data_IF_745355092232
#
_entry.id   IF_745355092232
#
_cell.length_a   1.000
_cell.length_b   1.000
_cell.length_c   1.000
_cell.angle_alpha   90.00
_cell.angle_beta   90.00
_cell.angle_gamma   90.00
#
_symmetry.space_group_name_H-M   'P 1'
#
loop_
_entity.id
_entity.type
_entity.pdbx_description
1 polymer ?
#
# COMPACT_ATOMS: atom_id res chain seq x y z
N UNK A 1 -8.53 31.62 -4.02
CA UNK A 1 -8.22 31.28 -2.69
C UNK A 1 -7.49 30.37 -2.28
N UNK A 2 -6.21 31.16 -1.52
CA UNK A 2 -5.20 29.85 -0.87
C UNK A 2 -6.06 29.56 0.90
N UNK A 3 -6.27 28.05 0.59
CA UNK A 3 -6.03 27.66 2.00
C UNK A 3 -5.25 27.09 2.30
N UNK A 4 -4.95 27.70 4.01
CA UNK A 4 -3.96 27.72 4.74
C UNK A 4 -3.53 26.15 5.12
N UNK A 5 -2.49 25.86 5.25
CA UNK A 5 -2.29 24.42 6.16
C UNK A 5 -1.58 25.10 7.77
N UNK A 6 -2.49 24.47 7.81
CA UNK A 6 -2.47 24.32 9.73
C UNK A 6 -2.73 22.94 9.90
N UNK A 7 -1.71 22.64 11.19
CA UNK A 7 -0.94 23.33 11.71
C UNK A 7 0.47 22.08 12.42
N UNK A 8 1.43 22.18 12.36
CA UNK A 8 2.09 21.27 13.46
C UNK A 8 2.30 21.91 14.89
N UNK A 9 1.97 20.66 15.67
CA UNK A 9 2.12 20.55 16.92
C UNK A 9 3.55 19.53 16.62
N UNK A 10 4.67 20.24 16.28
CA UNK A 10 5.75 19.51 16.75
C UNK A 10 5.87 19.89 18.71
N UNK A 11 6.25 18.96 19.65
CA UNK A 11 6.56 19.17 20.48
C UNK A 11 7.58 19.46 20.86
N UNK A 12 7.85 20.73 21.33
CA UNK A 12 9.19 21.48 21.28
C UNK A 12 9.79 20.68 23.03
N UNK A 13 10.63 20.12 22.57
CA UNK A 13 11.73 19.88 23.39
C UNK A 13 12.62 21.09 23.83
N UNK A 14 13.12 21.34 24.52
CA UNK A 14 14.18 22.37 25.24
C UNK A 14 15.37 22.05 24.94
N UNK A 15 16.23 23.31 24.35
CA UNK A 15 17.50 22.82 23.77
C UNK A 15 17.59 23.03 22.36
N UNK A 16 17.81 23.98 21.50
CA UNK A 16 17.91 23.43 19.67
C UNK A 16 19.75 23.11 19.88
N UNK A 17 20.05 24.12 21.03
CA UNK A 17 21.66 24.53 21.03
C UNK A 17 22.53 22.98 21.30
N UNK A 18 21.62 22.40 21.93
CA UNK A 18 22.18 20.29 22.70
C UNK A 18 22.08 19.77 21.09
N UNK A 19 21.41 19.71 20.67
CA UNK A 19 20.92 18.85 19.14
C UNK A 19 21.94 19.09 17.98
N UNK A 20 22.39 20.39 18.27
CA UNK A 20 23.68 20.66 16.78
C UNK A 20 25.10 19.89 17.44
N UNK A 21 25.10 20.15 18.88
CA UNK A 21 26.60 19.40 19.29
C UNK A 21 26.35 17.89 18.81
N UNK A 22 25.00 17.44 19.45
CA UNK A 22 25.22 15.63 19.26
C UNK A 22 25.10 15.17 17.62
N UNK A 23 24.49 16.06 16.84
CA UNK A 23 24.58 15.73 15.56
C UNK A 23 26.26 16.21 14.83
N UNK A 24 27.16 16.68 15.47
CA UNK A 24 28.36 16.81 15.35
C UNK A 24 28.97 15.67 15.82
N UNK A 25 28.95 14.97 16.82
CA UNK A 25 29.48 13.97 17.37
C UNK A 25 29.71 12.66 16.69
N UNK A 26 27.74 12.71 16.45
CA UNK A 26 27.35 11.47 15.68
C UNK A 26 27.56 11.38 14.27
N UNK A 27 27.82 12.24 13.62
CA UNK A 27 28.75 12.63 12.85
C UNK A 27 30.25 11.87 12.34
N UNK A 28 30.74 12.06 13.40
CA UNK A 28 32.63 11.96 13.60
C UNK A 28 32.35 10.66 14.01
N UNK A 29 31.62 9.55 14.51
CA UNK A 29 31.21 8.40 14.45
C UNK A 29 31.30 7.71 13.63
N UNK A 30 32.25 6.49 13.49
CA UNK A 30 32.80 5.60 12.45
C UNK A 30 31.41 4.28 12.42
N UNK A 31 31.11 4.19 13.72
CA UNK A 31 30.31 2.78 13.61
C UNK A 31 28.73 2.93 14.20
N UNK A 32 27.88 2.45 14.22
CA UNK A 32 26.73 2.05 15.59
C UNK A 32 27.43 1.99 17.08
N UNK A 33 28.73 1.37 16.98
CA UNK A 33 28.86 1.19 18.84
C UNK A 33 29.61 2.29 19.20
N UNK A 34 29.57 3.18 18.53
CA UNK A 34 30.56 4.59 18.69
C UNK A 34 29.14 5.54 19.25
N UNK A 35 28.63 5.89 18.55
CA UNK A 35 27.29 6.38 18.81
C UNK A 35 26.60 5.75 19.84
N UNK A 36 26.66 4.50 20.16
CA UNK A 36 25.82 4.10 21.38
C UNK A 36 26.35 4.62 22.51
N UNK A 37 27.73 4.82 22.31
CA UNK A 37 28.92 5.61 23.23
C UNK A 37 27.88 6.75 23.75
N UNK A 38 28.15 7.20 22.74
CA UNK A 38 27.15 8.77 22.86
C UNK A 38 25.60 8.89 23.31
N UNK A 39 24.94 8.11 23.04
CA UNK A 39 23.86 7.65 23.39
C UNK A 39 23.81 7.56 25.29
N UNK A 40 24.47 6.50 25.70
CA UNK A 40 24.82 6.15 27.03
C UNK A 40 25.25 7.35 27.33
N UNK A 41 26.39 8.36 27.38
CA UNK A 41 26.22 9.42 27.82
C UNK A 41 25.26 10.05 28.01
N UNK A 42 24.52 10.80 27.19
CA UNK A 42 23.84 11.39 27.11
C UNK A 42 22.60 11.09 27.83
N UNK A 43 22.64 10.03 28.32
CA UNK A 43 21.51 9.31 28.70
C UNK A 43 20.14 9.47 27.48
N UNK A 44 20.19 8.98 26.12
CA UNK A 44 18.89 9.23 25.70
C UNK A 44 18.59 7.87 25.26
N UNK A 45 17.20 7.89 25.26
CA UNK A 45 16.20 7.19 24.54
C UNK A 45 16.16 6.87 23.13
N UNK A 46 15.64 5.58 22.51
CA UNK A 46 15.62 5.03 21.49
C UNK A 46 14.77 6.61 20.41
N UNK A 47 13.51 6.66 21.00
CA UNK A 47 12.38 8.02 20.66
C UNK A 47 13.30 9.36 20.64
N UNK A 48 13.93 9.63 21.62
CA UNK A 48 14.59 11.09 21.35
C UNK A 48 15.86 10.87 20.48
N UNK A 49 16.42 10.13 20.62
CA UNK A 49 17.59 10.30 19.16
C UNK A 49 16.90 9.98 18.00
N UNK A 50 15.77 9.82 17.69
CA UNK A 50 14.67 9.12 16.22
C UNK A 50 14.54 10.81 16.04
N UNK A 51 13.83 11.75 17.21
CA UNK A 51 13.45 13.01 16.85
C UNK A 51 14.74 13.81 16.59
N UNK A 52 15.86 13.54 17.06
CA UNK A 52 17.38 14.99 16.94
C UNK A 52 17.47 14.13 15.51
N UNK A 53 17.72 12.72 15.18
CA UNK A 53 18.08 12.22 14.08
C UNK A 53 17.23 12.42 12.78
N UNK A 54 15.94 12.97 13.05
CA UNK A 54 14.98 13.16 11.90
C UNK A 54 14.80 14.62 11.76
N UNK A 55 15.83 15.45 12.49
CA UNK A 55 15.47 16.83 12.74
C UNK A 55 15.84 17.56 11.49
N UNK A 56 15.37 18.41 10.41
CA UNK A 56 15.78 19.43 9.72
C UNK A 56 17.02 20.24 9.74
N UNK A 57 17.73 20.27 10.82
CA UNK A 57 18.55 21.19 11.16
C UNK A 57 19.67 21.52 10.18
N UNK A 58 20.25 22.43 10.13
CA UNK A 58 21.19 23.13 8.84
C UNK A 58 22.77 21.95 9.06
N UNK A 59 22.93 21.14 9.64
CA UNK A 59 23.78 20.14 9.71
C UNK A 59 23.29 18.81 9.27
N UNK A 60 23.69 18.17 7.93
CA UNK A 60 22.92 17.01 7.46
C UNK A 60 23.82 15.96 8.35
N UNK A 61 22.79 15.09 8.58
CA UNK A 61 22.98 13.51 9.10
C UNK A 61 23.53 12.60 8.28
N UNK A 62 24.93 12.23 8.81
CA UNK A 62 25.53 11.32 8.24
C UNK A 62 24.59 9.92 7.49
N UNK A 63 24.09 9.96 6.31
CA UNK A 63 23.24 9.10 5.86
C UNK A 63 23.50 7.27 5.82
N UNK A 64 24.66 7.00 5.74
CA UNK A 64 25.47 5.80 6.14
C UNK A 64 25.20 5.80 7.42
N UNK A 65 25.88 6.10 8.39
CA UNK A 65 25.75 5.48 9.55
C UNK A 65 24.27 5.40 9.73
N UNK A 66 23.27 6.45 9.58
CA UNK A 66 22.05 6.28 9.84
C UNK A 66 21.05 4.86 9.62
N UNK A 67 21.86 4.52 8.38
CA UNK A 67 21.24 3.85 7.91
C UNK A 67 21.93 1.94 8.43
N UNK A 68 23.20 2.36 8.92
CA UNK A 68 24.37 1.49 9.99
C UNK A 68 22.95 1.27 11.26
N UNK A 69 23.38 2.04 11.71
CA UNK A 69 22.49 1.96 12.91
C UNK A 69 21.16 1.46 12.94
N UNK A 70 19.64 2.12 12.11
CA UNK A 70 19.02 1.60 11.85
C UNK A 70 19.10 -0.04 11.30
N UNK A 71 19.73 -0.37 10.75
CA UNK A 71 19.95 -2.12 10.48
C UNK A 71 20.36 -2.86 11.37
N UNK A 72 21.25 -2.04 12.74
CA UNK A 72 21.97 -2.75 13.93
C UNK A 72 21.25 -3.83 14.72
N UNK A 73 21.75 -5.37 14.97
CA UNK A 73 21.08 -5.94 16.06
C UNK A 73 20.86 -6.25 17.35
N UNK A 74 21.60 -4.85 17.54
CA UNK A 74 21.36 -4.81 19.42
C UNK A 74 20.36 -4.01 19.77
N UNK A 75 19.87 -4.43 21.07
CA UNK A 75 18.61 -4.30 21.07
C UNK A 75 18.31 -2.60 21.29
N UNK A 76 19.38 -1.88 21.56
CA UNK A 76 19.02 -0.46 21.16
C UNK A 76 18.57 0.00 20.00
N UNK A 77 19.16 -0.87 19.23
CA UNK A 77 19.22 -0.11 17.75
C UNK A 77 17.58 -0.71 17.15
N UNK A 78 17.30 -2.39 17.28
CA UNK A 78 16.20 -2.53 17.25
C UNK A 78 15.20 -1.57 17.31
N UNK A 79 14.93 -1.48 18.89
CA UNK A 79 13.47 -0.36 19.62
C UNK A 79 13.86 1.12 18.63
N UNK A 80 15.58 1.39 18.43
CA UNK A 80 15.52 2.64 17.54
C UNK A 80 14.66 2.57 16.56
N UNK A 81 15.05 1.58 15.64
CA UNK A 81 14.09 1.40 14.35
C UNK A 81 12.53 0.81 14.14
N UNK A 82 12.25 0.70 15.29
CA UNK A 82 10.33 0.88 15.77
C UNK A 82 10.16 2.42 15.69
N UNK A 83 10.97 2.97 16.40
CA UNK A 83 11.07 4.35 17.17
C UNK A 83 11.12 5.14 16.07
N UNK A 84 12.04 5.57 15.15
CA UNK A 84 12.22 6.09 13.99
C UNK A 84 11.38 6.76 13.24
N UNK A 85 10.52 5.27 11.80
CA UNK A 85 9.92 5.85 11.65
C UNK A 85 8.51 6.33 12.11
N UNK A 86 8.52 6.41 13.26
CA UNK A 86 7.13 7.80 13.70
C UNK A 86 7.34 8.75 13.85
N UNK A 87 8.32 9.61 13.28
CA UNK A 87 8.89 10.71 13.14
C UNK A 87 8.30 11.20 12.23
N UNK A 88 7.91 10.69 11.18
CA UNK A 88 7.30 10.56 9.67
C UNK A 88 5.90 10.86 9.31
N UNK A 89 5.08 11.74 8.89
CA UNK A 89 3.99 11.72 8.78
C UNK A 89 3.60 10.92 6.90
N UNK A 90 3.21 9.39 7.65
CA UNK A 90 2.22 8.91 6.77
C UNK A 90 0.77 8.99 6.35
N UNK A 91 -0.01 9.60 7.65
CA UNK A 91 -1.57 9.80 7.23
C UNK A 91 -1.90 10.16 6.04
N UNK A 92 -2.56 9.16 5.11
CA UNK A 92 -2.99 9.49 4.07
C UNK A 92 -2.24 9.59 2.76
N UNK A 93 -0.87 8.66 2.72
CA UNK A 93 -0.15 8.63 2.19
C UNK A 93 -0.21 6.97 1.52
N UNK A 94 -0.08 7.16 -0.12
CA UNK A 94 -0.07 6.09 -0.45
C UNK A 94 1.27 5.04 -0.18
N UNK A 95 1.36 3.57 -0.11
CA UNK A 95 2.65 2.93 0.59
C UNK A 95 3.71 3.38 -0.40
N UNK A 96 3.83 3.66 -1.36
CA UNK A 96 4.88 3.69 -2.22
C UNK A 96 5.45 5.10 -2.32
N UNK A 97 4.59 6.12 -2.14
CA UNK A 97 4.56 7.28 -1.22
C UNK A 97 5.48 7.60 -0.45
N UNK A 98 4.77 6.63 0.78
CA UNK A 98 5.75 6.70 2.42
C UNK A 98 7.04 5.85 2.06
N UNK A 99 7.37 5.13 1.06
CA UNK A 99 8.60 4.38 1.46
C UNK A 99 9.21 5.40 0.49
N UNK A 100 9.31 5.90 -0.38
CA UNK A 100 10.30 6.86 -0.86
C UNK A 100 10.26 8.36 0.15
N UNK A 101 9.39 8.47 0.79
CA UNK A 101 9.77 9.67 1.94
C UNK A 101 10.54 9.36 2.93
N UNK A 102 10.36 8.36 2.85
CA UNK A 102 11.01 7.09 4.68
C UNK A 102 12.55 6.87 4.32
N UNK A 103 12.72 6.24 3.19
CA UNK A 103 14.30 5.41 1.97
C UNK A 103 15.14 6.87 1.71
N UNK A 104 14.46 7.81 1.67
CA UNK A 104 15.36 9.19 1.56
C UNK A 104 15.91 9.77 2.32
N UNK A 105 16.02 9.27 3.47
CA UNK A 105 16.93 9.63 4.74
C UNK A 105 18.04 9.41 5.10
N UNK A 106 18.33 7.65 4.09
CA UNK A 106 19.53 6.90 4.98
C UNK A 106 19.60 6.16 4.17
N UNK A 107 20.82 5.89 3.46
CA UNK A 107 21.40 4.43 2.36
C UNK A 107 21.12 3.56 3.25
N UNK A 108 20.36 2.79 2.56
CA UNK A 108 19.88 1.47 2.67
C UNK A 108 20.87 0.52 2.76
N UNK A 109 20.99 -0.16 3.88
CA UNK A 109 22.13 -1.38 4.22
C UNK A 109 22.00 -2.67 2.77
N UNK A 110 22.97 -3.27 3.15
CA UNK A 110 23.36 -4.26 1.77
C UNK A 110 22.54 -5.42 2.34
N UNK A 111 22.67 -5.68 3.70
CA UNK A 111 22.13 -7.33 4.53
C UNK A 111 21.41 -7.41 4.47
N UNK A 112 19.93 -8.33 4.05
CA UNK A 112 18.79 -8.83 3.91
C UNK A 112 18.24 -8.23 5.63
N UNK A 113 18.71 -9.12 6.53
CA UNK A 113 18.43 -8.51 7.83
C UNK A 113 18.66 -7.29 8.21
N UNK A 114 19.38 -6.76 7.89
CA UNK A 114 19.12 -5.42 8.22
C UNK A 114 17.98 -4.41 7.53
N UNK A 115 17.84 -4.88 6.46
CA UNK A 115 16.59 -4.27 5.50
C UNK A 115 15.56 -4.26 6.17
N UNK A 116 15.59 -6.08 6.61
CA UNK A 116 13.91 -6.64 7.65
C UNK A 116 13.76 -5.43 8.21
N UNK A 117 15.05 -5.78 9.64
CA UNK A 117 14.58 -4.50 10.65
C UNK A 117 13.88 -2.88 10.24
N UNK A 118 14.65 -2.77 8.95
CA UNK A 118 14.34 -1.01 8.71
C UNK A 118 13.09 -1.48 8.11
N UNK A 119 12.79 -1.96 7.21
CA UNK A 119 11.28 -2.65 6.60
C UNK A 119 10.11 -3.03 7.80
N UNK A 120 10.40 -3.51 8.75
CA UNK A 120 9.12 -3.78 10.12
C UNK A 120 9.11 -2.85 10.53
N UNK A 121 9.98 -1.81 10.86
CA UNK A 121 9.52 -0.58 11.86
C UNK A 121 8.79 0.45 10.71
N UNK A 122 9.39 0.42 9.73
CA UNK A 122 8.50 1.05 9.10
C UNK A 122 7.13 0.89 8.50
N UNK A 123 7.21 -0.66 8.61
CA UNK A 123 5.37 -0.62 8.09
C UNK A 123 4.43 -0.73 9.84
N UNK A 124 5.18 -1.21 10.71
CA UNK A 124 4.58 -0.63 11.80
C UNK A 124 3.82 0.59 11.55
N UNK A 125 4.53 1.48 11.61
CA UNK A 125 4.35 2.62 11.61
C UNK A 125 3.60 3.40 10.70
N UNK A 126 3.59 2.58 9.79
CA UNK A 126 2.58 2.81 7.99
C UNK A 126 1.86 2.89 8.50
N UNK A 127 1.30 1.45 9.32
CA UNK A 127 -0.06 0.70 9.35
C UNK A 127 -0.94 1.30 10.88
N UNK A 128 -0.03 1.74 12.11
CA UNK A 128 -1.00 2.86 13.08
C UNK A 128 -1.30 4.13 12.50
N UNK A 129 -0.29 5.04 11.38
CA UNK A 129 -0.43 6.05 11.27
C UNK A 129 -1.93 5.73 10.07
N UNK A 130 -2.06 4.33 9.42
CA UNK A 130 -3.09 4.54 8.13
C UNK A 130 -4.06 3.20 8.80
N UNK A 131 -4.57 2.94 9.88
CA UNK A 131 -5.33 1.71 10.41
C UNK A 131 -6.25 2.24 9.84
N UNK A 132 -6.99 1.01 9.40
CA UNK A 132 -8.66 1.09 9.03
C UNK A 132 -9.55 1.53 10.17
N UNK A 133 -10.50 2.38 9.44
CA UNK A 133 -11.32 2.82 10.94
C UNK A 133 -12.03 1.36 12.03
N UNK A 134 -12.29 1.93 13.35
CA UNK A 134 -12.74 0.85 13.32
C UNK A 134 -14.44 0.17 13.16
N UNK A 135 -14.92 -0.72 13.30
CA UNK A 135 -16.26 -1.39 12.34
C UNK A 135 -17.05 -0.61 13.27
N UNK A 136 -17.58 -0.03 12.64
CA UNK A 136 -19.22 0.26 13.25
C UNK A 136 -20.02 -0.91 13.34
N UNK A 137 -20.26 -0.95 14.65
CA UNK A 137 -21.12 -2.26 15.35
C UNK A 137 -22.44 -1.85 14.34
N UNK A 138 -22.69 -2.82 13.88
CA UNK A 138 -24.19 -3.04 13.09
C UNK A 138 -24.79 -3.69 14.11
N UNK A 139 -25.81 -3.17 14.61
CA UNK A 139 -26.60 -3.71 15.68
C UNK A 139 -27.79 -4.38 14.82
N UNK A 140 -27.54 -5.67 15.82
CA UNK A 140 -28.11 -6.90 15.66
C UNK A 140 -28.93 -7.20 14.16
N UNK A 141 -28.93 -6.86 13.11
CA UNK A 141 -29.43 -7.17 12.02
C UNK A 141 -28.51 -7.68 10.93
N UNK A 142 -28.03 -8.50 10.93
CA UNK A 142 -28.39 -9.67 9.40
C UNK A 142 -27.30 -8.74 8.38
N UNK A 143 -25.80 -7.78 8.60
CA UNK A 143 -24.89 -7.73 7.78
C UNK A 143 -23.44 -8.15 8.49
N UNK A 144 -22.65 -9.41 7.69
CA UNK A 144 -21.69 -10.02 8.40
C UNK A 144 -20.60 -9.22 8.75
N UNK A 145 -19.94 -8.83 9.29
CA UNK A 145 -18.41 -8.42 9.78
C UNK A 145 -17.77 -8.54 8.63
N UNK A 146 -18.09 -9.52 7.31
CA UNK A 146 -16.93 -9.54 6.43
C UNK A 146 -17.31 -8.34 5.09
N UNK A 147 -18.53 -7.67 5.17
CA UNK A 147 -18.76 -6.58 4.60
C UNK A 147 -18.28 -5.44 4.26
N UNK A 148 -17.18 -4.87 5.27
CA UNK A 148 -15.89 -4.63 5.34
C UNK A 148 -15.15 -4.71 3.53
N UNK A 149 -15.96 -4.38 2.22
CA UNK A 149 -15.40 -4.88 1.25
C UNK A 149 -14.57 -3.36 0.62
N UNK A 150 -13.28 -3.08 -0.04
CA UNK A 150 -12.92 -2.03 -0.49
C UNK A 150 -13.69 -2.12 -1.91
N UNK A 151 -13.99 -1.02 -2.00
CA UNK A 151 -14.51 -0.25 -3.77
C UNK A 151 -13.26 -0.86 -4.58
N UNK A 152 -13.73 -1.37 -5.03
CA UNK A 152 -12.41 -2.32 -6.38
C UNK A 152 -12.72 -1.12 -7.22
N UNK A 153 -11.94 -0.27 -7.94
CA UNK A 153 -12.00 -0.05 -8.85
C UNK A 153 -11.49 -0.99 -10.41
N UNK A 154 -12.30 -0.78 -11.69
CA UNK A 154 -11.26 -1.53 -12.63
C UNK A 154 -9.96 -1.64 -12.69
N UNK A 155 -9.44 -2.40 -12.46
CA UNK A 155 -7.87 -1.92 -12.44
C UNK A 155 -7.91 -2.41 -13.89
N UNK A 156 -6.72 -1.11 -14.38
CA UNK A 156 -6.17 -0.79 -15.36
C UNK A 156 -4.53 -1.04 -15.72
N UNK A 157 -4.17 -0.81 -17.51
CA UNK A 157 -2.67 -1.21 -17.37
C UNK A 157 -2.43 0.46 -17.84
N UNK A 158 -0.93 1.05 -18.22
CA UNK A 158 -0.84 1.83 -18.35
C UNK A 158 -0.91 2.31 -19.73
N UNK A 159 -1.98 1.82 -20.63
CA UNK A 159 -2.98 2.50 -21.43
C UNK A 159 -4.39 2.74 -21.56
N UNK A 160 -4.70 2.87 -19.91
CA UNK A 160 -5.62 3.07 -19.33
C UNK A 160 -6.98 1.78 -19.76
N UNK A 161 -6.82 0.56 -20.48
CA UNK A 161 -7.44 -0.43 -20.93
C UNK A 161 -7.29 -1.57 -19.52
N UNK A 162 -8.73 -2.09 -19.34
CA UNK A 162 -8.91 -3.11 -18.40
C UNK A 162 -7.99 -4.30 -18.16
N UNK A 163 -7.47 -4.59 -17.13
CA UNK A 163 -6.95 -5.63 -16.87
C UNK A 163 -8.13 -6.74 -15.93
N UNK A 164 -7.57 -8.22 -16.00
CA UNK A 164 -8.08 -9.24 -14.70
C UNK A 164 -8.13 -8.36 -13.25
N UNK A 165 -9.28 -8.65 -13.04
CA UNK A 165 -9.66 -8.07 -11.32
C UNK A 165 -8.73 -8.88 -10.43
N UNK A 166 -8.72 -10.23 -11.18
CA UNK A 166 -8.54 -10.90 -9.95
C UNK A 166 -6.68 -11.33 -10.05
N UNK A 167 -6.16 -11.97 -10.82
CA UNK A 167 -4.95 -12.47 -11.58
C UNK A 167 -3.99 -11.13 -12.33
N UNK A 168 -4.26 -10.03 -12.72
CA UNK A 168 -3.44 -8.65 -13.58
C UNK A 168 -3.27 -8.80 -14.74
N UNK A 169 -3.73 -9.98 -15.65
CA UNK A 169 -3.80 -10.56 -17.00
C UNK A 169 -4.32 -9.17 -17.90
N UNK A 170 -3.68 -8.69 -18.83
CA UNK A 170 -3.59 -7.88 -20.06
C UNK A 170 -4.47 -9.06 -20.74
N UNK A 171 -5.48 -7.79 -21.75
CA UNK A 171 -6.40 -8.44 -22.56
C UNK A 171 -5.51 -8.71 -24.07
N UNK A 172 -6.01 -9.69 -24.94
CA UNK A 172 -5.13 -9.85 -25.99
C UNK A 172 -4.45 -8.99 -26.74
N UNK A 173 -4.74 -7.44 -26.72
CA UNK A 173 -4.44 -6.41 -27.27
C UNK A 173 -3.26 -5.81 -27.39
N UNK A 174 -3.00 -6.22 -26.12
CA UNK A 174 -1.61 -5.39 -25.04
C UNK A 174 -0.58 -6.13 -24.58
N UNK A 175 -0.66 -7.64 -25.23
CA UNK A 175 0.73 -8.67 -24.61
C UNK A 175 2.01 -8.39 -24.53
N UNK A 176 2.45 -7.43 -25.52
CA UNK A 176 3.65 -7.39 -26.35
C UNK A 176 4.66 -7.43 -25.07
N UNK A 177 5.09 -7.31 -23.72
CA UNK A 177 6.00 -7.09 -23.19
C UNK A 177 6.33 -8.48 -21.96
N UNK A 178 4.78 -9.51 -22.35
CA UNK A 178 4.89 -10.61 -21.45
C UNK A 178 5.30 -12.03 -22.11
N UNK A 179 6.42 -12.21 -22.07
CA UNK A 179 7.45 -13.56 -23.05
C UNK A 179 6.87 -14.65 -22.58
N UNK A 180 5.62 -14.88 -21.45
CA UNK A 180 5.15 -15.97 -21.44
C UNK A 180 3.67 -16.25 -20.91
N UNK A 181 2.69 -16.35 -21.80
CA UNK A 181 1.47 -16.64 -21.57
C UNK A 181 1.19 -18.09 -22.42
N UNK A 182 1.70 -19.26 -22.15
CA UNK A 182 0.99 -20.23 -23.02
C UNK A 182 -0.73 -20.42 -22.44
N UNK A 183 -1.17 -19.40 -23.42
CA UNK A 183 -2.71 -19.13 -22.37
C UNK A 183 -3.52 -19.50 -24.22
N UNK A 184 -4.33 -20.39 -24.20
CA UNK A 184 -5.36 -20.66 -25.11
C UNK A 184 -6.38 -19.15 -25.42
N UNK A 185 -6.73 -18.76 -26.77
CA UNK A 185 -7.48 -17.78 -27.45
C UNK A 185 -8.77 -17.85 -26.29
N UNK A 186 -9.51 -18.24 -25.78
CA UNK A 186 -10.43 -18.26 -24.79
C UNK A 186 -10.28 -17.53 -23.24
N UNK A 187 -8.62 -17.31 -22.72
CA UNK A 187 -8.38 -16.85 -22.05
C UNK A 187 -7.54 -15.49 -22.53
N UNK A 188 -7.63 -14.59 -23.53
CA UNK A 188 -7.05 -13.70 -23.82
C UNK A 188 -8.02 -12.50 -24.27
N UNK A 189 -9.56 -12.73 -23.76
CA UNK A 189 -10.70 -11.67 -23.77
C UNK A 189 -11.19 -11.62 -22.12
N UNK A 190 -11.34 -10.51 -22.04
CA UNK A 190 -11.91 -9.80 -20.60
C UNK A 190 -13.33 -9.51 -20.72
N UNK A 191 -14.03 -10.53 -20.13
CA UNK A 191 -15.54 -10.46 -19.67
C UNK A 191 -15.61 -9.93 -18.55
N UNK A 192 -17.09 -8.77 -18.25
CA UNK A 192 -17.50 -8.13 -17.42
C UNK A 192 -18.13 -9.22 -16.68
N UNK A 193 -18.05 -8.61 -15.25
CA UNK A 193 -18.66 -9.57 -14.24
C UNK A 193 -20.41 -9.11 -15.01
N UNK A 194 -20.79 -10.49 -14.64
CA UNK A 194 -22.88 -10.96 -14.64
C UNK A 194 -23.52 -10.31 -14.50
N UNK A 195 -23.36 -10.01 -12.60
CA UNK A 195 -23.85 -8.92 -11.85
C UNK A 195 -23.69 -7.47 -11.93
N UNK A 196 -22.45 -6.60 -11.38
CA UNK A 196 -22.29 -5.48 -11.47
C UNK A 196 -21.96 -4.78 -12.88
N UNK A 197 -21.72 -5.60 -13.92
CA UNK A 197 -20.64 -5.19 -15.17
C UNK A 197 -19.81 -3.76 -15.27
N UNK A 198 -19.16 -3.90 -14.18
CA UNK A 198 -18.42 -2.94 -13.65
C UNK A 198 -16.53 -3.49 -13.61
N UNK A 199 -16.64 -4.73 -13.34
CA UNK A 199 -15.09 -5.10 -13.35
C UNK A 199 -14.92 -6.35 -13.94
N UNK A 200 -14.21 -6.29 -14.75
CA UNK A 200 -13.87 -7.67 -16.07
C UNK A 200 -12.51 -8.49 -15.33
N UNK A 201 -13.21 -9.60 -15.76
CA UNK A 201 -12.17 -10.94 -15.48
C UNK A 201 -11.24 -11.69 -16.92
N UNK A 202 -10.81 -12.26 -16.75
CA UNK A 202 -9.99 -13.07 -17.31
C UNK A 202 -11.15 -14.64 -17.73
N UNK A 203 -11.56 -14.95 -18.19
CA UNK A 203 -12.34 -16.51 -18.30
C UNK A 203 -12.31 -17.01 -16.97
N UNK A 204 -11.01 -17.57 -16.72
CA UNK A 204 -10.58 -18.54 -15.97
C UNK A 204 -11.15 -18.07 -14.46
N UNK A 205 -10.32 -17.02 -14.29
CA UNK A 205 -10.48 -15.85 -12.92
C UNK A 205 -12.44 -15.71 -13.15
N UNK A 206 -13.28 -15.62 -14.36
CA UNK A 206 -14.60 -14.91 -14.16
C UNK A 206 -15.37 -16.26 -13.44
N UNK A 207 -14.52 -17.41 -14.09
CA UNK A 207 -15.37 -18.55 -13.90
C UNK A 207 -15.55 -18.94 -12.13
N UNK A 208 -13.91 -18.30 -11.59
CA UNK A 208 -13.78 -18.98 -9.92
C UNK A 208 -14.35 -17.98 -9.62
N UNK A 209 -14.79 -16.72 -9.90
CA UNK A 209 -15.67 -15.62 -8.82
C UNK A 209 -16.92 -15.73 -8.94
N UNK A 210 -17.29 -16.33 -10.35
CA UNK A 210 -18.92 -16.61 -9.97
C UNK A 210 -18.62 -18.12 -9.40
N UNK A 211 -17.69 -18.81 -9.05
CA UNK A 211 -18.23 -19.77 -7.71
C UNK A 211 -17.75 -19.51 -6.53
N UNK A 212 -17.04 -18.13 -5.96
CA UNK A 212 -16.65 -17.32 -5.11
C UNK A 212 -17.86 -15.89 -4.41
N UNK A 213 -18.39 -15.69 -5.79
CA UNK A 213 -19.43 -14.50 -5.88
C UNK A 213 -18.45 -13.36 -5.57
N UNK A 214 -18.85 -12.22 -6.65
CA UNK A 214 -18.36 -11.17 -6.06
C UNK A 214 -19.30 -10.45 -5.24
N UNK A 215 -19.33 -11.22 -4.29
CA UNK A 215 -20.50 -11.62 -3.10
C UNK A 215 -20.85 -12.56 -3.16
N UNK A 216 -20.52 -13.79 -2.22
CA UNK A 216 -21.01 -14.90 -2.48
C UNK A 216 -22.47 -14.91 -2.02
N UNK A 217 -22.85 -15.89 -3.16
CA UNK A 217 -24.54 -15.52 -2.61
C UNK A 217 -25.26 -15.59 -1.67
N UNK A 218 -26.15 -14.65 -1.87
CA UNK A 218 -27.19 -13.96 -1.32
C UNK A 218 -26.72 -12.39 -0.24
N UNK A 219 -26.02 -11.34 -0.57
CA UNK A 219 -25.67 -10.47 -0.01
C UNK A 219 -25.70 -9.38 -1.10
N UNK A 220 -27.24 -9.48 -2.03
CA UNK A 220 -26.97 -8.14 -2.64
C UNK A 220 -26.76 -7.04 -2.80
N UNK A 221 -26.45 -6.55 -1.31
CA UNK A 221 -26.16 -4.98 -1.22
C UNK A 221 -24.77 -4.61 -1.75
N UNK A 222 -23.82 -5.34 -1.78
CA UNK A 222 -22.25 -5.40 -2.04
C UNK A 222 -22.30 -4.74 -3.87
N UNK A 223 -22.46 -5.79 -4.38
CA UNK A 223 -22.78 -5.10 -6.22
C UNK A 223 -23.36 -3.56 -6.13
N UNK A 224 -24.14 -3.81 -5.38
CA UNK A 224 -24.91 -2.38 -5.53
C UNK A 224 -24.42 -1.38 -5.12
N UNK A 225 -23.70 -1.25 -3.97
CA UNK A 225 -22.99 -0.26 -3.18
C UNK A 225 -21.63 -0.17 -4.15
N UNK A 226 -21.06 -1.22 -4.30
CA UNK A 226 -20.01 -0.72 -5.52
C UNK A 226 -20.62 -0.20 -7.21
N UNK A 227 -21.65 -0.36 -7.47
CA UNK A 227 -21.99 0.06 -8.90
C UNK A 227 -22.24 1.71 -8.18
N UNK A 228 -22.87 2.10 -7.24
CA UNK A 228 -23.59 3.37 -6.40
C UNK A 228 -22.17 4.32 -6.47
N UNK A 229 -21.19 3.80 -5.70
CA UNK A 229 -19.84 4.83 -5.75
C UNK A 229 -19.01 5.03 -6.85
N UNK A 230 -19.05 4.14 -7.75
CA UNK A 230 -18.79 4.35 -9.11
C UNK A 230 -19.50 5.65 -10.05
N UNK A 231 -20.72 5.21 -9.57
CA UNK A 231 -21.59 6.12 -10.58
C UNK A 231 -21.61 7.70 -10.24
N UNK A 232 -21.28 7.36 -8.90
CA UNK A 232 -20.90 8.80 -8.54
C UNK A 232 -19.91 9.63 -8.52
N UNK A 233 -18.48 8.58 -8.43
CA UNK A 233 -17.53 9.25 -8.89
C UNK A 233 -17.46 9.79 -10.42
N UNK A 234 -18.04 9.03 -11.17
CA UNK A 234 -18.17 9.28 -12.01
C UNK A 234 -19.10 10.77 -13.04
N UNK A 235 -19.84 11.44 -11.78
CA UNK A 235 -21.27 12.32 -11.83
C UNK A 235 -22.42 11.82 -12.53
N UNK A 236 -21.92 10.29 -13.02
CA UNK A 236 -23.17 9.73 -13.81
C UNK A 236 -24.81 9.08 -12.81
N UNK A 237 -24.44 9.30 -11.40
CA UNK A 237 -25.93 8.71 -10.85
C UNK A 237 -27.09 9.95 -10.87
N UNK A 238 -27.65 9.88 -12.05
CA UNK A 238 -28.66 10.68 -11.88
C UNK A 238 -30.11 9.90 -11.14
N UNK A 239 -29.95 9.09 -11.22
CA UNK A 239 -31.08 8.04 -10.67
C UNK A 239 -30.88 6.59 -9.65
N UNK A 240 -31.33 5.81 -9.42
CA UNK A 240 -31.16 4.31 -9.02
C UNK A 240 -30.58 3.58 -9.66
N UNK A 241 -29.52 2.37 -8.86
CA UNK A 241 -29.08 1.49 -9.80
C UNK A 241 -29.34 0.50 -10.87
N UNK A 242 -29.20 0.15 -11.77
CA UNK A 242 -29.92 -0.79 -12.78
C UNK A 242 -28.80 -1.86 -12.85
N UNK A 243 -29.20 -3.12 -12.82
CA UNK A 243 -28.86 -4.36 -12.21
C UNK A 243 -29.86 -5.68 -13.28
N UNK A 244 -29.23 -6.49 -13.65
CA UNK A 244 -29.89 -7.86 -14.07
C UNK A 244 -29.78 -8.71 -12.82
N UNK A 245 -31.31 -9.04 -12.56
CA UNK A 245 -31.70 -9.96 -11.69
C UNK A 245 -31.45 -11.18 -12.06
N UNK A 246 -30.65 -12.37 -12.09
CA UNK A 246 -30.84 -13.46 -12.29
C UNK A 246 -31.74 -14.43 -12.06
N UNK A 247 -32.62 -14.56 -10.82
CA UNK A 247 -33.68 -14.84 -10.33
C UNK A 247 -35.04 -14.92 -11.01
N UNK A 248 -35.24 -13.50 -11.03
CA UNK A 248 -36.15 -13.50 -12.35
C UNK A 248 -36.13 -12.57 -13.39
N UNK A 249 -34.77 -13.10 -13.60
CA UNK A 249 -34.53 -12.86 -15.33
C UNK A 249 -35.05 -11.03 -15.63
N UNK A 250 -34.96 -10.21 -14.88
CA UNK A 250 -35.11 -8.93 -14.93
C UNK A 250 -34.43 -7.86 -15.04
N UNK A 251 -34.58 -6.89 -15.91
CA UNK A 251 -33.51 -5.77 -15.45
C UNK A 251 -34.58 -4.98 -14.26
N UNK A 252 -34.07 -4.67 -13.12
CA UNK A 252 -34.46 -4.13 -12.26
C UNK A 252 -33.44 -2.60 -11.72
N UNK A 253 -34.92 -1.64 -11.37
CA UNK A 253 -33.52 -0.16 -11.29
C UNK A 253 -34.31 -0.12 -9.55
N UNK A 254 -32.91 0.11 -8.77
CA UNK A 254 -33.46 0.62 -7.24
C UNK A 254 -32.68 2.08 -6.76
N UNK A 255 -33.41 2.51 -6.09
CA UNK A 255 -32.70 3.36 -5.52
C UNK A 255 -31.77 3.30 -4.11
N UNK A 256 -30.45 3.52 -4.67
CA UNK A 256 -29.93 3.24 -2.88
C UNK A 256 -29.47 4.54 -2.10
N UNK A 257 -29.81 3.85 -0.83
CA UNK A 257 -29.89 4.65 0.27
C UNK A 257 -28.25 5.69 -0.26
N UNK A 258 -28.08 6.88 0.40
CA UNK A 258 -27.15 7.66 0.94
C UNK A 258 -26.14 7.11 1.76
N UNK A 259 -26.59 6.70 2.50
CA UNK A 259 -26.06 5.75 3.28
C UNK A 259 -24.96 5.03 2.81
N UNK A 260 -25.45 4.08 1.72
CA UNK A 260 -24.47 3.09 1.51
C UNK A 260 -23.62 3.90 0.03
N UNK A 261 -23.50 5.49 0.07
CA UNK A 261 -22.75 5.96 -0.76
C UNK A 261 -21.52 6.34 -0.29
N UNK A 262 -20.97 6.36 1.37
CA UNK A 262 -19.84 6.98 1.92
C UNK A 262 -19.22 5.79 1.96
N UNK A 263 -18.17 4.58 1.13
CA UNK A 263 -17.35 4.11 1.42
C UNK A 263 -16.22 5.16 1.01
N UNK A 264 -15.52 6.04 2.28
CA UNK A 264 -14.16 6.15 2.42
C UNK A 264 -13.34 5.40 1.96
N UNK A 265 -12.20 5.20 1.58
CA UNK A 265 -11.18 4.70 1.32
C UNK A 265 -10.53 4.30 2.43
N UNK A 266 -10.63 3.24 2.77
CA UNK A 266 -10.05 2.76 4.23
C UNK A 266 -8.36 2.48 4.03
N UNK A 267 -7.72 1.80 4.60
CA UNK A 267 -6.54 1.57 4.19
C UNK A 267 -6.24 -0.11 3.97
N UNK A 268 -5.82 -0.78 3.25
CA UNK A 268 -5.52 -1.89 2.37
C UNK A 268 -5.35 -3.19 3.10
N UNK A 269 -4.50 -2.89 3.93
CA UNK A 269 -3.64 -3.53 4.66
C UNK A 269 -4.58 -3.60 6.19
N UNK A 270 -4.31 -4.84 6.37
CA UNK A 270 -5.23 -5.86 7.60
C UNK A 270 -4.52 -6.03 8.85
N UNK A 271 -2.82 -5.94 8.58
CA UNK A 271 -1.93 -5.84 9.67
C UNK A 271 -0.72 -5.23 8.81
N UNK A 272 0.11 -4.52 10.26
CA UNK A 272 1.75 -4.55 9.87
C UNK A 272 2.14 -5.36 8.93
N UNK A 273 1.97 -6.80 9.34
CA UNK A 273 3.02 -7.55 8.69
C UNK A 273 2.30 -7.59 6.76
N UNK A 274 1.14 -7.50 6.65
CA UNK A 274 0.23 -7.32 5.41
C UNK A 274 1.39 -5.74 4.79
N UNK A 275 1.47 -4.42 5.28
CA UNK A 275 2.29 -3.74 5.39
C UNK A 275 3.49 -3.82 4.75
N UNK A 276 4.38 -5.19 5.49
CA UNK A 276 5.67 -5.45 5.04
C UNK A 276 5.88 -6.10 4.00
N UNK A 277 5.03 -7.26 3.98
CA UNK A 277 4.76 -7.85 2.25
C UNK A 277 5.07 -7.14 1.40
N UNK A 278 4.19 -6.22 1.11
CA UNK A 278 3.60 -5.11 0.30
C UNK A 278 4.92 -4.43 -0.19
N UNK A 279 5.40 -3.60 1.22
CA UNK A 279 6.74 -3.01 1.34
C UNK A 279 8.05 -4.22 0.28
N UNK A 280 8.34 -5.08 1.07
CA UNK A 280 9.01 -6.03 0.25
C UNK A 280 8.95 -6.30 -1.31
N UNK A 281 7.49 -6.72 -1.40
CA UNK A 281 7.09 -6.75 -3.11
C UNK A 281 7.62 -5.70 -4.28
N UNK A 282 7.25 -4.21 -3.44
CA UNK A 282 7.74 -3.24 -4.09
C UNK A 282 8.81 -3.15 -4.70
N UNK A 283 9.89 -3.51 -3.50
CA UNK A 283 11.16 -3.33 -3.52
C UNK A 283 11.84 -4.16 -4.23
N UNK A 284 11.32 -6.15 -4.27
CA UNK A 284 11.48 -6.82 -5.29
C UNK A 284 10.95 -6.23 -6.88
N UNK A 285 9.97 -5.66 -6.74
CA UNK A 285 9.49 -4.96 -8.42
C UNK A 285 10.26 -4.14 -8.66
N UNK A 286 10.79 -2.88 -7.94
CA UNK A 286 11.65 -2.30 -8.86
C UNK A 286 13.07 -2.49 -8.92
N UNK A 287 13.89 -3.62 -8.40
CA UNK A 287 14.85 -3.82 -8.56
C UNK A 287 14.67 -4.93 -10.13
N UNK A 288 13.33 -5.69 -9.90
CA UNK A 288 13.15 -6.28 -11.18
C UNK A 288 13.15 -5.45 -12.30
N UNK A 289 12.00 -4.53 -12.24
CA UNK A 289 11.66 -3.70 -13.54
C UNK A 289 12.71 -2.70 -14.20
N UNK A 290 13.34 -2.26 -13.40
CA UNK A 290 14.27 -1.13 -13.43
C UNK A 290 15.97 -1.78 -13.60
N UNK A 291 16.19 -2.80 -13.32
CA UNK A 291 17.60 -3.51 -13.52
C UNK A 291 18.13 -3.79 -14.88
N UNK A 292 18.37 -3.39 -16.02
CA UNK A 292 19.20 -3.44 -17.19
C UNK A 292 19.59 -5.41 -17.41
N UNK A 293 20.11 -5.77 -16.31
CA UNK A 293 20.35 -6.95 -16.65
C UNK A 293 19.42 -7.47 -16.75
N UNK A 294 18.34 -7.50 -16.41
CA UNK A 294 17.29 -8.85 -16.43
C UNK A 294 16.25 -8.49 -17.47
N UNK A 295 16.02 -9.35 -18.52
CA UNK A 295 16.10 -9.37 -19.44
C UNK A 295 13.85 -10.04 -19.74
N UNK A 296 13.91 -10.73 -18.73
CA UNK A 296 12.32 -10.84 -18.45
C UNK A 296 11.67 -9.97 -17.65
N UNK A 297 11.53 -9.80 -17.70
CA UNK A 297 10.63 -8.92 -16.26
C UNK A 297 9.15 -9.70 -15.95
N UNK A 298 9.22 -9.37 -14.37
CA UNK A 298 7.96 -9.43 -13.89
C UNK A 298 6.55 -8.92 -14.38
N UNK A 299 5.97 -9.86 -14.49
CA UNK A 299 4.52 -9.43 -15.08
C UNK A 299 3.82 -9.20 -14.02
N UNK A 300 2.30 -8.16 -14.69
CA UNK A 300 1.46 -7.49 -13.79
C UNK A 300 0.81 -9.13 -12.95
N UNK A 301 0.21 -9.96 -13.91
CA UNK A 301 0.37 -11.50 -12.88
C UNK A 301 0.98 -12.15 -12.25
N UNK A 302 2.15 -12.18 -12.62
CA UNK A 302 3.14 -12.52 -11.45
C UNK A 302 3.03 -11.84 -10.30
N UNK A 303 2.90 -10.15 -10.49
CA UNK A 303 3.18 -9.88 -9.03
C UNK A 303 1.28 -9.84 -8.38
N UNK A 304 0.50 -9.66 -8.92
CA UNK A 304 -0.66 -10.25 -8.07
C UNK A 304 -0.43 -11.65 -7.51
N UNK A 305 -0.19 -12.61 -9.20
CA UNK A 305 -0.50 -13.65 -8.00
C UNK A 305 0.99 -13.83 -6.31
N UNK A 306 1.85 -13.52 -6.82
CA UNK A 306 2.67 -13.21 -5.48
C UNK A 306 2.16 -12.67 -4.64
N UNK A 307 0.92 -12.07 -4.21
CA UNK A 307 0.10 -11.22 -3.42
C UNK A 307 -0.93 -11.81 -3.07
N UNK A 308 -1.53 -13.27 -3.52
CA UNK A 308 -2.25 -13.69 -2.96
C UNK A 308 -2.81 -14.31 -1.56
N UNK A 309 -3.35 -14.19 -0.83
CA UNK A 309 -3.71 -14.36 0.54
C UNK A 309 -2.61 -14.13 1.44
N UNK A 310 -1.73 -12.98 1.47
CA UNK A 310 -0.80 -12.38 1.84
C UNK A 310 -1.92 -11.56 2.90
N UNK A 311 -2.86 -10.92 2.88
CA UNK A 311 -3.27 -9.81 3.86
C UNK A 311 -4.28 -10.66 4.72
N UNK A 312 -3.41 -11.18 5.97
CA UNK A 312 -4.13 -11.94 6.30
C UNK A 312 -5.38 -13.12 6.01
N UNK A 313 -4.53 -13.58 4.84
CA UNK A 313 -5.56 -14.61 4.17
C UNK A 313 -6.11 -14.08 3.02
N UNK A 314 -6.61 -12.96 3.45
CA UNK A 314 -6.97 -12.20 1.93
C UNK A 314 -6.30 -11.75 1.36
N UNK A 315 -6.66 -11.09 -0.02
CA UNK A 315 -6.50 -10.33 -1.47
C UNK A 315 -6.14 -9.26 -0.66
N UNK A 316 -5.58 -8.70 -1.42
CA UNK A 316 -5.36 -6.94 -1.75
C UNK A 316 -6.42 -6.54 -2.54
N UNK A 317 -7.08 -5.59 -2.99
CA UNK A 317 -8.08 -4.82 -3.33
C UNK A 317 -6.84 -4.73 -5.43
N UNK A 318 -7.61 -5.21 -5.70
CA UNK A 318 -6.72 -5.61 -7.31
C UNK A 318 -6.28 -3.93 -8.01
N UNK A 319 -7.39 -3.26 -7.49
CA UNK A 319 -7.17 -1.69 -8.55
C UNK A 319 -5.86 -1.12 -7.60
N UNK A 320 -5.64 -1.50 -6.44
CA UNK A 320 -4.95 -0.86 -5.00
C UNK A 320 -3.38 -1.48 -5.57
N UNK A 321 -3.24 -2.57 -5.85
CA UNK A 321 -2.16 -3.55 -6.73
C UNK A 321 -1.80 -3.11 -8.05
N UNK A 322 -2.71 -3.08 -8.47
CA UNK A 322 -2.67 -2.46 -10.21
C UNK A 322 -1.60 -1.13 -10.17
N UNK A 323 -2.34 -0.38 -9.41
CA UNK A 323 -1.67 1.27 -9.04
C UNK A 323 -0.60 0.98 -8.73
N UNK A 324 0.23 0.41 -7.95
CA UNK A 324 1.37 -0.10 -7.21
C UNK A 324 1.86 -0.69 -8.59
N UNK A 325 1.86 -1.38 -8.61
CA UNK A 325 2.65 -2.31 -10.03
C UNK A 325 3.12 -0.97 -10.99
N UNK A 326 2.05 0.00 -12.13
CA UNK A 326 2.18 0.74 -12.89
C UNK A 326 2.84 2.02 -12.47
N UNK A 327 2.77 2.30 -11.19
CA UNK A 327 3.45 3.39 -10.41
C UNK A 327 4.47 2.85 -10.60
N UNK A 328 5.28 2.31 -9.92
CA UNK A 328 6.57 1.15 -9.93
C UNK A 328 7.13 1.19 -11.60
N UNK A 329 6.51 0.75 -12.35
CA UNK A 329 6.76 0.80 -13.66
C UNK A 329 6.94 1.68 -14.13
N UNK A 330 6.55 2.68 -14.16
CA UNK A 330 6.72 4.33 -14.73
C UNK A 330 7.79 5.06 -13.84
N UNK A 331 8.04 4.87 -12.67
CA UNK A 331 8.84 5.61 -12.02
C UNK A 331 10.19 4.18 -11.17
N UNK A 332 11.00 4.57 -11.27
CA UNK A 332 11.85 3.61 -10.02
C UNK A 332 11.98 4.35 -8.62
N UNK A 333 11.94 3.40 -7.96
CA UNK A 333 11.65 3.39 -6.78
C UNK A 333 13.04 4.19 -6.00
N UNK A 334 13.21 5.97 -6.07
CA UNK A 334 14.17 6.40 -6.05
C UNK A 334 14.41 6.34 -4.38
N UNK A 335 15.59 5.51 -3.92
CA UNK A 335 16.20 5.29 -2.28
C UNK A 335 17.38 6.33 -2.80
N UNK A 336 17.64 6.58 -1.42
CA UNK A 336 19.23 7.55 -1.09
C UNK A 336 20.36 6.29 -1.71
N UNK A 337 21.24 6.68 -2.51
CA UNK A 337 21.79 5.88 -2.86
C UNK A 337 23.12 6.20 -2.29
#
# INVERSE_FOLDING_TARGET
MKIPLTGERVVMLADGANHSAFLREFNDCSSPKEVLKLVDRDGLSAAELGRILCTKNAQRVSVNLLGACLGHHHEFWKVFADEYPQNFNFSGLKIVSAIRNYLWHFRLPGESAMIYRIMEGFSKAFFNQNAPPEKPRCGSGGVSSISRGWYVKQPQDETGAPICSYCGNKAAANKQDCLNSSVTDKEKSLSACHGCKLISFCHPCLKRAGQCGHAGRGILGYGRACVAARCLEAGALVSGITYYNASTKQELTEQVNSEFFTWERVSPFLSADSVNVMAYAIIMLTTDLHNPTIKRKMCPDEFFRGLRGVNEGQNFPSDFVSDIYYDIKTKELEIMK
#
